data_IF_734009726962
#
_entry.id   IF_734009726962
#
_cell.length_a   1.000
_cell.length_b   1.000
_cell.length_c   1.000
_cell.angle_alpha   90.00
_cell.angle_beta   90.00
_cell.angle_gamma   90.00
#
_symmetry.space_group_name_H-M   'P 1'
#
loop_
_entity.id
_entity.type
_entity.pdbx_description
1 polymer ?
#
# COMPACT_ATOMS: atom_id res chain seq x y z
N UNK A 1 -25.86 9.53 -18.51
CA UNK A 1 -26.53 8.70 -19.34
C UNK A 1 -26.58 7.44 -18.20
N UNK A 2 -27.45 6.38 -18.39
CA UNK A 2 -28.37 6.03 -17.36
C UNK A 2 -27.58 4.65 -16.61
N UNK A 3 -26.47 3.90 -17.24
CA UNK A 3 -26.32 2.90 -17.07
C UNK A 3 -24.93 2.86 -16.14
N UNK A 4 -23.84 4.52 -16.32
CA UNK A 4 -23.51 5.47 -15.58
C UNK A 4 -23.44 5.23 -13.97
N UNK A 5 -24.77 6.05 -13.87
CA UNK A 5 -25.56 6.46 -12.86
C UNK A 5 -25.99 5.26 -11.59
N UNK A 6 -26.51 4.34 -13.03
CA UNK A 6 -26.55 3.32 -12.10
C UNK A 6 -25.23 2.40 -11.30
N UNK A 7 -24.17 2.34 -12.29
CA UNK A 7 -23.08 1.85 -11.68
C UNK A 7 -22.53 2.60 -10.44
N UNK A 8 -22.56 3.80 -10.53
CA UNK A 8 -22.25 4.64 -9.41
C UNK A 8 -23.27 4.29 -8.31
N UNK A 9 -24.25 4.25 -8.18
CA UNK A 9 -25.19 4.02 -7.24
C UNK A 9 -25.18 2.64 -6.78
N UNK A 10 -24.57 1.15 -7.61
CA UNK A 10 -24.22 0.44 -6.72
C UNK A 10 -22.72 0.11 -6.37
N UNK A 11 -21.96 1.21 -6.52
CA UNK A 11 -20.55 0.95 -6.32
C UNK A 11 -20.32 1.85 -4.75
N UNK A 12 -21.48 2.77 -4.93
CA UNK A 12 -21.63 4.02 -3.43
C UNK A 12 -22.46 3.15 -2.62
N UNK A 13 -23.52 1.99 -2.58
CA UNK A 13 -24.01 1.03 -2.21
C UNK A 13 -23.24 0.20 -0.97
N UNK A 14 -22.43 -0.46 -2.43
CA UNK A 14 -21.14 -1.69 -1.80
C UNK A 14 -20.38 -1.01 -1.22
N UNK A 15 -19.64 0.18 -0.87
CA UNK A 15 -18.98 0.92 0.28
C UNK A 15 -19.91 1.66 1.26
N UNK A 16 -21.35 1.61 1.29
CA UNK A 16 -21.71 2.29 2.29
C UNK A 16 -22.26 0.72 3.49
N UNK A 17 -22.34 -0.55 2.24
CA UNK A 17 -22.47 -1.62 3.04
C UNK A 17 -21.14 -2.23 3.89
N UNK A 18 -19.92 -1.91 3.46
CA UNK A 18 -18.39 -2.58 3.70
C UNK A 18 -18.67 -1.28 5.46
N UNK A 19 -18.80 -0.46 5.83
CA UNK A 19 -18.95 0.19 6.90
C UNK A 19 -18.52 -0.32 8.05
N UNK A 20 -18.13 -0.14 9.37
CA UNK A 20 -17.78 -0.97 10.75
C UNK A 20 -18.42 0.74 11.16
N UNK A 21 -19.90 0.23 11.91
CA UNK A 21 -20.77 1.56 12.83
C UNK A 21 -20.32 1.40 13.95
N UNK A 22 -19.71 -0.05 14.59
CA UNK A 22 -19.60 0.24 16.20
C UNK A 22 -18.04 1.00 16.23
N UNK A 23 -17.62 1.89 15.77
CA UNK A 23 -16.69 2.83 16.18
C UNK A 23 -15.22 2.26 16.50
N UNK A 24 -15.31 1.50 16.43
CA UNK A 24 -13.58 0.62 16.67
C UNK A 24 -12.88 0.71 15.87
N UNK A 25 -11.73 1.38 15.87
CA UNK A 25 -10.91 1.04 14.75
C UNK A 25 -10.42 -0.60 14.98
N UNK A 26 -10.24 -1.38 13.48
CA UNK A 26 -9.54 -2.38 13.32
C UNK A 26 -8.21 -1.99 11.90
N UNK A 27 -6.96 -2.06 11.99
CA UNK A 27 -6.35 -2.46 11.18
C UNK A 27 -5.93 -3.40 10.86
N UNK A 28 -5.75 -3.43 9.44
CA UNK A 28 -5.14 -4.54 8.62
C UNK A 28 -3.78 -4.54 7.75
N UNK A 29 -2.73 -5.07 8.49
CA UNK A 29 -1.55 -4.63 7.97
C UNK A 29 -0.76 -5.81 6.45
N UNK A 30 -0.14 -5.21 5.81
CA UNK A 30 -0.23 -5.91 4.28
C UNK A 30 1.18 -5.72 4.25
N UNK A 31 2.67 -6.05 4.19
CA UNK A 31 3.31 -6.18 3.80
C UNK A 31 4.19 -6.73 2.38
N UNK A 32 4.77 -6.62 1.75
CA UNK A 32 5.64 -6.69 0.58
C UNK A 32 6.80 -7.44 1.07
N UNK A 33 7.54 -8.35 0.39
CA UNK A 33 8.70 -8.89 0.06
C UNK A 33 9.45 -9.18 -1.15
N UNK A 34 10.80 -8.63 -1.04
CA UNK A 34 11.60 -9.02 -1.73
C UNK A 34 12.40 -10.23 -1.84
N UNK A 35 11.86 -11.18 -2.87
CA UNK A 35 12.78 -12.13 -2.59
C UNK A 35 13.53 -12.85 -3.48
N UNK A 36 14.22 -13.11 -3.18
CA UNK A 36 16.25 -13.64 -4.06
C UNK A 36 16.56 -14.52 -3.88
N UNK A 37 17.47 -15.72 -4.78
CA UNK A 37 18.30 -16.65 -4.02
C UNK A 37 19.50 -16.11 -3.35
N UNK A 38 20.68 -16.79 -3.07
CA UNK A 38 21.56 -16.15 -2.00
C UNK A 38 22.45 -15.98 -2.77
N UNK A 39 22.60 -16.24 -3.84
CA UNK A 39 23.74 -15.19 -4.71
C UNK A 39 22.89 -13.56 -4.96
N UNK A 40 21.50 -13.31 -4.54
CA UNK A 40 21.25 -12.43 -5.02
C UNK A 40 20.22 -12.31 -6.02
N UNK A 41 19.98 -13.42 -7.28
CA UNK A 41 19.11 -13.38 -8.60
C UNK A 41 18.18 -13.67 -7.95
N UNK A 42 17.09 -13.34 -9.26
CA UNK A 42 15.36 -13.48 -8.93
C UNK A 42 15.44 -14.78 -8.61
N UNK A 43 14.17 -15.35 -7.98
CA UNK A 43 13.92 -16.74 -7.54
C UNK A 43 13.33 -17.24 -8.93
N UNK A 44 13.39 -18.50 -8.78
CA UNK A 44 12.45 -19.27 -9.53
C UNK A 44 11.28 -19.84 -9.55
N UNK A 45 9.97 -19.28 -10.15
CA UNK A 45 8.81 -19.37 -9.66
C UNK A 45 8.37 -20.60 -8.81
N UNK A 46 8.94 -21.97 -9.04
CA UNK A 46 8.55 -23.07 -8.59
C UNK A 46 8.87 -22.82 -7.06
N UNK A 47 10.53 -22.52 -7.33
CA UNK A 47 11.15 -22.54 -5.78
C UNK A 47 10.24 -22.13 -4.76
N UNK A 48 9.82 -20.72 -4.95
CA UNK A 48 8.83 -19.84 -4.47
C UNK A 48 7.95 -20.72 -4.16
N UNK A 49 7.00 -21.56 -5.38
CA UNK A 49 6.24 -22.38 -5.10
C UNK A 49 5.79 -23.32 -3.93
N UNK A 50 7.17 -24.00 -3.85
CA UNK A 50 7.41 -25.20 -3.42
C UNK A 50 7.36 -24.55 -1.56
N UNK A 51 7.91 -23.44 -1.47
CA UNK A 51 8.48 -22.64 -0.56
C UNK A 51 6.88 -22.28 0.54
N UNK A 52 6.25 -21.79 -0.33
CA UNK A 52 4.97 -21.65 0.35
C UNK A 52 3.95 -22.95 0.15
N UNK A 53 3.71 -23.80 -0.40
CA UNK A 53 3.16 -25.02 -0.17
C UNK A 53 3.75 -25.62 1.04
N UNK A 54 5.21 -25.58 1.47
CA UNK A 54 5.62 -26.20 2.77
C UNK A 54 4.86 -25.17 3.87
N UNK A 55 4.69 -23.94 3.89
CA UNK A 55 4.05 -22.70 5.32
C UNK A 55 2.37 -22.96 4.86
N UNK A 56 1.56 -23.64 3.98
CA UNK A 56 0.18 -23.76 3.82
C UNK A 56 -0.28 -24.71 5.05
N UNK A 57 -0.84 -24.67 5.84
CA UNK A 57 -1.59 -25.63 6.63
C UNK A 57 -3.23 -26.59 6.02
N UNK A 58 -3.27 -27.18 6.48
CA UNK A 58 -4.16 -28.32 5.98
C UNK A 58 -5.85 -27.58 6.01
N UNK A 59 -6.10 -25.96 6.91
CA UNK A 59 -7.30 -25.35 7.01
C UNK A 59 -7.27 -24.68 5.71
N UNK A 60 -5.95 -23.88 5.00
CA UNK A 60 -5.56 -22.57 4.23
C UNK A 60 -6.03 -23.32 2.92
N UNK A 61 -6.69 -22.34 2.16
CA UNK A 61 -7.37 -22.33 1.12
C UNK A 61 -6.04 -22.00 -0.29
N UNK A 62 -5.78 -22.90 -1.20
CA UNK A 62 -4.70 -22.85 -1.92
C UNK A 62 -5.50 -21.19 -3.07
N UNK A 63 -4.95 -20.51 -3.46
CA UNK A 63 -4.98 -19.18 -4.21
C UNK A 63 -4.25 -20.28 -5.78
N UNK A 64 -5.16 -20.42 -6.67
CA UNK A 64 -4.73 -21.15 -7.90
C UNK A 64 -5.32 -19.84 -8.91
N UNK A 65 -4.90 -19.23 -9.73
CA UNK A 65 -5.06 -18.36 -10.87
C UNK A 65 -4.06 -19.30 -12.19
N UNK A 66 -4.93 -19.05 -13.42
CA UNK A 66 -4.47 -19.39 -14.79
C UNK A 66 -4.25 -21.04 -14.18
N UNK A 67 -4.33 -21.62 -13.40
CA UNK A 67 -3.88 -22.91 -12.93
C UNK A 67 -2.51 -22.95 -12.53
N UNK A 68 -2.04 -22.06 -12.25
CA UNK A 68 -1.06 -21.59 -11.05
C UNK A 68 -0.78 -21.59 -9.59
N UNK A 69 -0.35 -21.68 -9.43
CA UNK A 69 -0.45 -21.84 -7.26
C UNK A 69 0.11 -20.78 -7.10
N UNK A 70 -0.18 -19.46 -6.52
CA UNK A 70 -0.05 -17.96 -6.12
C UNK A 70 -0.21 -17.67 -4.71
N UNK A 71 -0.21 -18.91 -4.04
CA UNK A 71 -0.17 -18.61 -2.77
C UNK A 71 -1.39 -19.74 -1.73
N UNK A 72 -1.50 -18.76 -0.82
CA UNK A 72 -3.20 -19.56 -0.03
C UNK A 72 -3.42 -18.14 0.92
N UNK A 73 -4.77 -18.46 1.26
CA UNK A 73 -5.38 -18.17 2.52
C UNK A 73 -6.05 -18.27 3.54
N UNK A 74 -5.46 -18.39 4.84
CA UNK A 74 -5.99 -19.23 5.71
C UNK A 74 -6.74 -17.98 6.80
N UNK A 75 -7.25 -18.47 7.84
CA UNK A 75 -8.08 -17.12 8.43
C UNK A 75 -7.43 -16.29 9.06
N UNK A 76 -6.07 -16.07 9.86
CA UNK A 76 -5.29 -15.40 10.12
C UNK A 76 -4.65 -14.83 9.30
N UNK A 77 -4.24 -15.27 8.24
CA UNK A 77 -3.41 -14.27 7.12
C UNK A 77 -3.56 -14.70 5.64
N UNK A 78 -3.42 -14.16 4.78
CA UNK A 78 -3.03 -14.71 3.41
C UNK A 78 -1.96 -14.49 3.10
N UNK A 79 -1.09 -15.38 1.79
CA UNK A 79 0.40 -15.28 1.91
C UNK A 79 -0.42 -15.33 0.16
N UNK A 80 0.34 -14.50 -0.72
CA UNK A 80 0.20 -14.41 -2.12
C UNK A 80 1.65 -13.23 -3.17
N UNK A 81 1.75 -14.19 -4.17
CA UNK A 81 2.29 -13.63 -5.10
C UNK A 81 2.05 -12.50 -5.84
N UNK A 82 3.12 -11.22 -5.69
CA UNK A 82 2.68 -10.72 -6.93
C UNK A 82 3.48 -10.56 -7.95
N UNK A 83 3.49 -9.10 -9.13
CA UNK A 83 3.87 -9.99 -10.48
C UNK A 83 5.48 -10.14 -10.88
N UNK A 84 6.48 -9.87 -9.99
CA UNK A 84 7.80 -10.36 -10.38
C UNK A 84 8.15 -11.47 -8.71
N UNK A 85 7.53 -12.16 -8.27
CA UNK A 85 7.43 -13.27 -7.32
C UNK A 85 7.62 -12.21 -5.88
N UNK A 86 7.64 -10.86 -5.76
CA UNK A 86 7.11 -10.31 -4.30
C UNK A 86 6.26 -10.95 -3.84
N UNK A 87 6.65 -11.15 -2.67
CA UNK A 87 5.73 -11.74 -1.50
C UNK A 87 5.09 -10.79 -0.91
N UNK A 88 3.69 -10.59 -0.68
CA UNK A 88 2.29 -10.21 -0.24
C UNK A 88 2.06 -10.78 0.86
N UNK A 89 2.10 -10.61 2.10
CA UNK A 89 1.44 -11.14 3.11
C UNK A 89 0.62 -10.10 3.90
N UNK A 90 -0.32 -10.29 4.22
CA UNK A 90 -1.63 -9.81 4.74
C UNK A 90 -2.30 -10.34 5.52
N UNK A 91 -2.05 -9.78 6.73
CA UNK A 91 -2.99 -9.95 8.19
C UNK A 91 -4.91 -10.18 8.05
N UNK A 92 -5.46 -10.93 8.49
CA UNK A 92 -6.43 -10.19 8.86
C UNK A 92 -6.83 -9.04 9.85
N UNK A 93 -7.73 -8.67 10.18
CA UNK A 93 -7.93 -7.18 10.77
C UNK A 93 -7.52 -7.13 12.01
N UNK A 94 -7.34 -6.34 13.08
CA UNK A 94 -6.92 -6.93 14.60
C UNK A 94 -6.67 -5.40 14.82
N UNK A 95 -7.25 -5.23 16.29
CA UNK A 95 -7.04 -3.55 16.85
C UNK A 95 -5.98 -3.67 17.64
N UNK A 96 -4.94 -4.28 18.24
CA UNK A 96 -3.68 -4.26 18.89
C UNK A 96 -2.89 -4.25 18.01
N UNK A 97 -2.09 -3.60 18.25
CA UNK A 97 -0.68 -4.01 17.59
C UNK A 97 0.34 -4.75 17.71
N UNK A 98 0.37 -5.12 19.40
CA UNK A 98 1.02 -5.93 19.83
C UNK A 98 0.79 -7.47 18.88
N UNK A 99 -0.84 -7.40 19.01
CA UNK A 99 -1.29 -8.65 18.39
C UNK A 99 -1.44 -8.81 16.92
N UNK A 100 -1.08 -7.59 15.99
CA UNK A 100 -0.39 -7.71 14.81
C UNK A 100 1.24 -7.87 14.34
N UNK A 101 1.49 -7.20 15.21
CA UNK A 101 3.17 -7.77 15.13
C UNK A 101 3.38 -8.99 15.70
N UNK A 102 3.21 -9.96 16.61
CA UNK A 102 3.06 -11.25 17.10
C UNK A 102 2.97 -11.95 15.93
N UNK A 103 1.78 -11.84 15.29
CA UNK A 103 1.20 -12.57 14.22
C UNK A 103 2.30 -12.69 13.21
N UNK A 104 2.42 -10.93 12.89
CA UNK A 104 3.90 -10.88 11.62
C UNK A 104 4.80 -11.22 11.95
N UNK A 105 5.67 -11.61 13.37
CA UNK A 105 6.80 -11.92 13.39
C UNK A 105 7.06 -13.29 13.65
N UNK A 106 5.78 -14.04 14.17
CA UNK A 106 5.86 -15.74 14.23
C UNK A 106 5.84 -16.16 12.62
N UNK A 107 4.75 -15.63 11.77
CA UNK A 107 4.99 -15.73 10.45
C UNK A 107 6.69 -15.47 9.67
N UNK A 108 7.10 -14.13 9.63
CA UNK A 108 8.18 -13.96 8.96
C UNK A 108 9.06 -14.83 9.46
N UNK A 109 9.67 -15.29 10.85
CA UNK A 109 10.55 -16.49 11.56
C UNK A 109 10.10 -17.98 10.27
N UNK A 110 9.12 -17.67 10.50
CA UNK A 110 8.86 -19.56 9.76
C UNK A 110 9.17 -19.45 7.95
N UNK A 111 8.80 -18.45 7.57
CA UNK A 111 8.98 -17.81 6.23
C UNK A 111 10.38 -18.18 6.16
N UNK A 112 11.31 -17.19 6.77
CA UNK A 112 12.39 -17.15 6.45
C UNK A 112 13.50 -18.81 6.30
N UNK A 113 12.75 -19.38 7.74
CA UNK A 113 12.99 -21.20 7.61
C UNK A 113 12.78 -21.88 6.35
N UNK A 114 11.26 -21.82 5.93
CA UNK A 114 11.01 -21.99 4.58
C UNK A 114 11.63 -22.06 3.34
N UNK A 115 12.21 -20.12 3.10
CA UNK A 115 12.80 -19.76 2.48
C UNK A 115 14.21 -20.05 1.77
N UNK A 116 14.93 -20.41 3.49
CA UNK A 116 15.82 -21.35 3.48
C UNK A 116 16.25 -22.38 3.34
N UNK A 117 15.40 -23.47 3.26
CA UNK A 117 15.18 -25.21 2.61
C UNK A 117 15.11 -24.71 0.86
N UNK A 118 15.15 -23.74 0.52
CA UNK A 118 14.60 -23.42 -0.89
C UNK A 118 16.06 -22.98 -1.57
N UNK A 119 17.07 -22.34 -0.64
CA UNK A 119 17.96 -21.10 -1.26
C UNK A 119 17.83 -19.79 -1.48
N UNK A 120 16.69 -20.07 -0.50
CA UNK A 120 16.08 -18.28 -1.09
C UNK A 120 15.70 -17.42 0.25
N UNK A 121 16.00 -15.80 0.57
CA UNK A 121 15.45 -15.36 1.40
C UNK A 121 14.61 -14.34 1.20
N UNK A 122 14.08 -13.45 2.50
CA UNK A 122 12.73 -12.44 1.76
C UNK A 122 13.91 -11.04 2.44
N UNK A 123 13.80 -10.14 1.62
CA UNK A 123 14.13 -8.59 2.25
C UNK A 123 13.10 -7.60 2.78
N UNK A 124 12.99 -6.84 2.93
CA UNK A 124 11.93 -5.42 3.67
C UNK A 124 12.43 -4.27 2.76
N UNK A 125 12.82 -3.88 2.05
CA UNK A 125 13.29 -2.82 0.75
C UNK A 125 11.79 -2.04 0.52
N UNK A 126 12.25 -0.76 -0.15
CA UNK A 126 11.03 -0.12 -0.09
C UNK A 126 11.67 -0.31 -2.45
N UNK A 127 12.85 -0.98 -2.64
CA UNK A 127 13.39 -1.26 -3.94
C UNK A 127 13.83 -2.32 -4.16
N UNK A 128 13.87 -3.29 -5.35
CA UNK A 128 14.56 -4.43 -5.43
C UNK A 128 16.32 -4.48 -5.23
N UNK A 129 16.62 -5.42 -3.76
CA UNK A 129 17.96 -4.69 -3.12
C UNK A 129 19.41 -5.47 -3.98
N UNK A 130 18.68 -6.34 -5.28
CA UNK A 130 19.93 -6.78 -5.92
C UNK A 130 20.11 -6.42 -7.41
N UNK A 131 18.42 -6.13 -7.74
CA UNK A 131 18.33 -6.53 -9.41
C UNK A 131 17.72 -5.04 -10.19
N UNK A 132 18.52 -5.41 -11.37
CA UNK A 132 17.23 -4.11 -12.03
C UNK A 132 15.91 -4.60 -12.49
N UNK A 133 15.10 -3.61 -12.93
CA UNK A 133 13.55 -4.30 -12.83
C UNK A 133 13.20 -4.74 -13.98
N UNK A 134 13.88 -4.62 -15.20
CA UNK A 134 13.29 -5.13 -16.56
C UNK A 134 14.88 -6.88 -16.50
N UNK A 135 15.17 -7.30 -15.60
CA UNK A 135 16.06 -8.65 -15.54
C UNK A 135 15.02 -9.39 -14.79
N UNK A 136 14.00 -8.78 -13.73
CA UNK A 136 12.78 -9.69 -12.90
C UNK A 136 12.37 -9.90 -13.70
N UNK A 137 12.19 -11.42 -13.96
CA UNK A 137 10.79 -12.34 -14.70
C UNK A 137 9.25 -11.93 -13.64
N UNK A 138 8.32 -11.69 -14.90
CA UNK A 138 6.93 -11.49 -14.66
C UNK A 138 6.54 -13.15 -14.18
N UNK A 139 5.71 -13.50 -13.22
CA UNK A 139 4.94 -14.73 -12.92
C UNK A 139 3.82 -15.02 -14.21
N UNK A 140 3.47 -16.18 -14.54
CA UNK A 140 2.60 -16.35 -15.40
C UNK A 140 1.30 -16.27 -14.82
N UNK A 141 0.70 -15.09 -14.72
CA UNK A 141 -0.40 -13.97 -14.53
C UNK A 141 -1.05 -13.50 -15.52
N UNK A 142 -1.95 -13.85 -16.44
CA UNK A 142 -3.02 -12.88 -17.77
C UNK A 142 -2.88 -11.50 -17.00
N UNK A 143 -3.18 -11.22 -15.38
CA UNK A 143 -3.30 -10.11 -15.16
C UNK A 143 -2.23 -9.21 -15.17
N UNK A 144 -1.13 -10.01 -14.74
CA UNK A 144 -0.16 -9.10 -14.36
C UNK A 144 0.74 -9.16 -15.97
N UNK A 145 0.82 -9.93 -16.81
CA UNK A 145 0.79 -9.64 -18.36
C UNK A 145 0.32 -8.45 -18.65
N UNK A 146 -1.01 -8.04 -18.76
CA UNK A 146 -1.83 -7.36 -19.38
C UNK A 146 -1.69 -5.89 -18.58
N UNK A 147 -1.31 -6.26 -17.30
CA UNK A 147 -1.11 -4.82 -16.51
C UNK A 147 0.79 -4.22 -17.13
N UNK A 148 1.40 -5.31 -16.97
CA UNK A 148 2.81 -4.66 -17.92
C UNK A 148 2.40 -4.35 -18.87
N UNK A 149 1.89 -5.09 -19.73
CA UNK A 149 1.67 -4.12 -21.38
C UNK A 149 1.36 -2.50 -21.41
N UNK A 150 -0.08 -2.83 -20.78
CA UNK A 150 -0.92 -1.68 -20.97
C UNK A 150 -0.17 -0.18 -19.97
N UNK A 151 0.87 -0.68 -19.18
CA UNK A 151 1.58 0.43 -18.04
C UNK A 151 3.00 1.25 -18.94
N UNK A 152 3.09 -0.10 -19.36
CA UNK A 152 5.18 0.44 -20.19
C UNK A 152 4.31 1.65 -21.07
N UNK A 153 2.83 1.75 -21.59
CA UNK A 153 2.47 2.93 -22.59
C UNK A 153 2.13 4.19 -22.04
N UNK A 154 2.31 4.22 -20.52
CA UNK A 154 1.55 4.92 -19.84
C UNK A 154 2.80 6.04 -19.26
N UNK A 155 3.59 5.52 -18.21
CA UNK A 155 4.73 5.81 -18.06
C UNK A 155 6.06 5.35 -17.89
N UNK A 156 7.44 6.37 -17.56
CA UNK A 156 8.72 5.94 -17.72
C UNK A 156 9.03 4.87 -16.43
N UNK A 157 8.57 4.99 -15.51
CA UNK A 157 8.92 4.36 -14.40
C UNK A 157 7.43 2.53 -14.08
N UNK A 158 6.69 2.69 -14.85
CA UNK A 158 5.69 1.40 -15.02
C UNK A 158 6.52 0.01 -14.50
N UNK A 159 7.71 -0.36 -15.17
CA UNK A 159 8.55 -1.28 -15.25
C UNK A 159 8.84 -1.64 -13.81
N UNK A 160 9.73 -0.48 -13.25
CA UNK A 160 10.43 0.08 -11.71
C UNK A 160 9.16 -0.62 -10.66
N UNK A 161 8.32 0.70 -10.68
CA UNK A 161 7.11 -0.05 -9.86
C UNK A 161 6.37 -1.01 -9.86
N UNK A 162 6.42 -2.21 -10.84
CA UNK A 162 5.17 -3.49 -10.73
C UNK A 162 6.23 -4.47 -10.40
N UNK A 163 7.44 -4.24 -11.04
CA UNK A 163 8.76 -5.61 -10.64
C UNK A 163 9.54 -5.45 -9.32
N UNK A 164 10.04 -3.84 -9.32
CA UNK A 164 10.98 -4.01 -8.43
C UNK A 164 10.35 -2.72 -7.15
N UNK A 165 9.30 -2.57 -6.32
CA UNK A 165 8.92 -1.57 -5.48
C UNK A 165 8.61 -2.71 -4.87
N UNK A 166 8.57 -2.16 -3.35
CA UNK A 166 7.17 -2.87 -2.47
C UNK A 166 6.86 -2.12 -1.39
N UNK A 167 5.98 -2.24 -0.68
CA UNK A 167 5.18 -1.42 0.37
C UNK A 167 4.83 -2.34 1.37
N UNK A 168 4.70 -1.48 2.68
CA UNK A 168 3.91 -1.65 4.06
C UNK A 168 2.35 -0.91 3.69
N UNK A 169 1.33 -1.70 3.32
CA UNK A 169 0.35 -1.20 3.68
C UNK A 169 -0.67 -1.08 5.06
N UNK A 170 -1.18 -0.34 5.57
CA UNK A 170 -1.74 -0.10 6.33
C UNK A 170 -3.89 0.03 5.95
N UNK A 171 -4.49 -0.47 6.25
CA UNK A 171 -5.77 -0.81 5.91
C UNK A 171 -6.73 -0.49 7.24
N UNK A 172 -7.85 0.21 6.92
CA UNK A 172 -8.64 1.14 8.37
C UNK A 172 -9.97 1.27 8.02
N UNK A 173 -11.00 0.83 8.79
CA UNK A 173 -12.29 0.82 8.84
C UNK A 173 -12.57 2.16 8.58
N UNK A 174 -13.75 2.91 7.88
CA UNK A 174 -14.96 4.11 8.65
C UNK A 174 -16.23 3.11 8.73
N UNK A 175 -16.76 4.26 9.46
CA UNK A 175 -18.13 4.31 10.20
C UNK A 175 -19.14 4.68 9.63
N UNK A 176 -19.18 5.70 8.41
CA UNK A 176 -20.07 6.12 7.70
C UNK A 176 -19.42 6.92 6.59
N UNK A 177 -20.27 7.36 5.60
CA UNK A 177 -19.41 8.66 4.33
C UNK A 177 -18.73 9.33 4.84
N UNK A 178 -19.09 10.54 6.33
CA UNK A 178 -18.58 11.68 6.69
C UNK A 178 -17.60 11.13 7.19
N UNK A 179 -16.98 9.84 7.86
CA UNK A 179 -15.49 9.24 8.47
C UNK A 179 -14.75 8.74 7.26
N UNK A 180 -15.41 8.15 6.77
CA UNK A 180 -14.71 7.90 5.51
C UNK A 180 -13.65 8.81 4.56
N UNK A 181 -14.45 10.02 4.45
CA UNK A 181 -14.41 11.55 3.67
C UNK A 181 -13.27 12.05 4.54
N UNK A 182 -13.99 12.44 5.80
CA UNK A 182 -12.27 12.62 6.54
C UNK A 182 -10.97 11.81 6.73
N UNK A 183 -11.44 10.91 6.91
CA UNK A 183 -10.04 9.56 6.60
C UNK A 183 -9.22 9.58 5.79
N UNK A 184 -9.81 10.00 4.60
CA UNK A 184 -9.48 9.74 3.26
C UNK A 184 -8.57 10.98 3.06
N UNK A 185 -9.22 12.21 3.57
CA UNK A 185 -8.76 13.43 3.29
C UNK A 185 -7.49 13.55 4.32
N UNK A 186 -7.51 13.10 5.65
CA UNK A 186 -5.91 12.87 6.91
C UNK A 186 -5.25 12.20 6.16
N UNK A 187 -5.38 11.25 5.70
CA UNK A 187 -4.47 9.53 5.12
C UNK A 187 -3.55 10.73 4.36
N UNK A 188 -4.20 11.31 3.02
CA UNK A 188 -3.60 11.58 1.84
C UNK A 188 -2.93 13.03 2.19
N UNK A 189 -3.05 13.85 2.87
CA UNK A 189 -2.73 14.96 3.58
C UNK A 189 -0.78 14.41 4.68
N UNK A 190 -0.85 13.24 4.93
CA UNK A 190 -0.19 12.54 5.59
C UNK A 190 0.89 11.42 4.63
N UNK A 191 0.21 11.50 3.93
CA UNK A 191 1.26 10.62 3.36
C UNK A 191 2.67 11.29 2.67
N UNK A 192 3.24 12.04 2.78
CA UNK A 192 4.31 13.13 2.29
C UNK A 192 5.64 12.73 3.49
N UNK A 193 4.51 12.42 4.75
CA UNK A 193 5.48 11.84 6.24
C UNK A 193 5.33 10.51 6.05
N UNK A 194 4.55 9.49 5.83
CA UNK A 194 4.70 8.44 6.11
C UNK A 194 5.76 7.73 4.90
N UNK A 195 5.79 8.66 3.73
CA UNK A 195 6.35 8.25 3.18
C UNK A 195 8.24 8.49 3.92
N UNK A 196 8.68 9.62 3.95
CA UNK A 196 9.72 10.65 4.71
C UNK A 196 9.88 8.67 5.81
N UNK A 197 9.09 9.24 6.73
CA UNK A 197 9.44 7.90 7.65
C UNK A 197 9.43 6.52 7.39
N UNK A 198 9.51 6.10 6.03
CA UNK A 198 9.28 5.31 5.78
C UNK A 198 10.32 4.66 4.50
N UNK A 199 11.35 6.05 4.25
CA UNK A 199 12.23 5.61 3.19
C UNK A 199 13.35 4.66 3.04
N UNK A 200 13.21 3.45 2.88
CA UNK A 200 13.70 2.88 2.91
C UNK A 200 14.41 1.57 1.44
N UNK A 201 14.96 2.27 0.70
CA UNK A 201 15.32 1.73 -0.74
C UNK A 201 16.73 2.29 -0.71
N UNK A 202 17.44 1.60 0.34
CA UNK A 202 19.17 1.58 -0.22
C UNK A 202 19.65 1.38 -0.96
N UNK A 203 19.28 0.23 -2.32
CA UNK A 203 19.44 0.03 -3.47
C UNK A 203 18.32 0.21 -4.35
N UNK A 204 18.57 0.79 -5.77
CA UNK A 204 18.36 1.42 -6.79
C UNK A 204 18.50 0.65 -7.51
N UNK A 205 17.56 0.02 -8.75
CA UNK A 205 18.23 -0.43 -10.00
C UNK A 205 19.88 -1.32 -9.83
N UNK A 206 19.94 -2.13 -9.01
CA UNK A 206 21.35 -2.72 -8.90
C UNK A 206 22.19 -1.73 -7.99
N UNK A 207 22.18 -0.86 -7.98
CA UNK A 207 23.04 0.29 -7.71
C UNK A 207 22.63 1.26 -6.10
N UNK A 208 23.66 1.52 -5.18
CA UNK A 208 23.51 2.26 -3.89
C UNK A 208 23.02 3.80 -4.46
N UNK A 209 21.62 3.70 -3.57
CA UNK A 209 20.83 4.85 -3.69
C UNK A 209 21.05 5.97 -2.72
N UNK A 210 20.97 7.04 -3.46
CA UNK A 210 21.02 8.24 -2.46
C UNK A 210 19.58 9.19 -2.45
N UNK A 211 18.72 8.98 -3.31
CA UNK A 211 17.67 9.95 -3.67
C UNK A 211 17.05 9.12 -2.16
N UNK A 212 15.95 10.52 -1.78
CA UNK A 212 15.33 10.36 -0.73
C UNK A 212 13.34 9.54 -1.89
N UNK A 213 12.88 8.87 -1.17
CA UNK A 213 11.49 8.55 -0.70
C UNK A 213 11.35 8.04 -2.74
N UNK A 214 12.42 7.41 -3.01
CA UNK A 214 12.53 6.77 -4.27
C UNK A 214 11.29 5.73 -4.96
N UNK A 215 10.75 4.95 -4.33
CA UNK A 215 9.48 4.25 -4.40
C UNK A 215 8.61 5.47 -4.39
N UNK A 216 8.40 6.53 -4.08
CA UNK A 216 7.19 7.37 -4.14
C UNK A 216 7.30 8.30 -5.36
N UNK A 217 8.53 8.61 -5.43
CA UNK A 217 8.83 9.46 -6.70
C UNK A 217 8.38 8.19 -8.22
N UNK A 218 8.83 7.41 -8.35
CA UNK A 218 8.24 6.29 -9.29
C UNK A 218 7.15 6.03 -9.52
N UNK A 219 5.98 6.10 -8.69
CA UNK A 219 4.40 6.06 -8.10
C UNK A 219 4.19 7.58 -8.83
N UNK A 220 5.00 8.73 -9.37
CA UNK A 220 4.27 9.72 -10.16
C UNK A 220 4.56 9.75 -11.56
N UNK A 221 5.73 8.63 -11.86
CA UNK A 221 5.86 8.65 -13.39
C UNK A 221 5.06 6.77 -14.01
N UNK A 222 3.81 6.96 -13.66
CA UNK A 222 3.07 5.16 -13.98
C UNK A 222 1.98 5.42 -14.57
N UNK A 223 1.14 6.04 -14.02
CA UNK A 223 -0.44 6.56 -14.99
C UNK A 223 -0.89 6.96 -13.57
N UNK A 224 -1.40 8.40 -14.60
CA UNK A 224 -1.93 9.98 -13.89
C UNK A 224 -3.96 9.37 -13.55
N UNK A 225 -4.18 8.57 -14.59
CA UNK A 225 -5.74 8.22 -14.09
C UNK A 225 -5.85 6.99 -12.85
N UNK A 226 -4.99 6.62 -12.68
CA UNK A 226 -5.07 5.85 -11.35
C UNK A 226 -4.18 5.60 -10.28
N UNK A 227 -2.70 6.16 -10.37
CA UNK A 227 -2.18 6.69 -9.11
C UNK A 227 -1.61 8.23 -8.88
N UNK A 228 -1.13 8.32 -7.34
CA UNK A 228 -0.93 9.78 -6.60
C UNK A 228 -2.28 10.25 -5.79
N UNK A 229 -2.78 11.24 -5.74
CA UNK A 229 -3.48 11.76 -4.78
C UNK A 229 -5.05 11.49 -5.71
N UNK A 230 -6.20 10.80 -4.39
CA UNK A 230 -7.06 10.79 -5.45
C UNK A 230 -7.75 11.87 -5.94
N UNK A 231 -8.77 12.32 -7.11
CA UNK A 231 -8.81 12.86 -7.55
C UNK A 231 -10.34 13.60 -7.07
N UNK A 232 -10.38 14.67 -6.98
CA UNK A 232 -11.61 15.20 -6.39
C UNK A 232 -11.55 15.38 -4.66
N UNK A 233 -10.68 14.70 -4.16
CA UNK A 233 -10.50 14.08 -2.69
C UNK A 233 -10.64 15.66 -2.08
N UNK A 234 -10.27 17.03 -2.15
CA UNK A 234 -10.62 18.06 -1.15
C UNK A 234 -12.19 19.19 -2.05
N UNK A 235 -12.64 18.72 -2.63
CA UNK A 235 -14.22 19.09 -3.36
C UNK A 235 -14.89 18.82 -2.32
N UNK A 236 -16.11 19.94 -2.04
CA UNK A 236 -17.04 19.97 -1.34
C UNK A 236 -18.00 18.83 -1.09
N UNK A 237 -18.26 18.10 -2.28
CA UNK A 237 -19.10 17.08 -2.91
C UNK A 237 -18.33 15.96 -2.92
N UNK A 238 -16.81 15.34 -2.68
CA UNK A 238 -16.27 14.36 -2.08
C UNK A 238 -17.05 13.54 -1.44
N UNK A 239 -17.55 12.36 -2.04
CA UNK A 239 -18.07 11.04 -1.20
C UNK A 239 -17.67 9.85 -1.75
N UNK A 240 -18.72 8.82 -1.13
CA UNK A 240 -18.72 7.27 -2.34
C UNK A 240 -18.90 7.67 -3.49
N UNK A 241 -19.94 8.48 -3.92
CA UNK A 241 -20.71 8.38 -5.15
C UNK A 241 -19.44 9.04 -6.09
N UNK A 242 -18.68 10.57 -5.45
CA UNK A 242 -17.64 10.95 -6.36
C UNK A 242 -16.17 10.04 -6.83
N UNK A 243 -16.22 8.98 -5.61
CA UNK A 243 -15.34 7.91 -5.39
C UNK A 243 -15.12 6.82 -6.67
N UNK A 244 -16.76 6.74 -6.50
CA UNK A 244 -17.15 5.55 -7.37
C UNK A 244 -17.06 6.08 -8.84
N UNK A 245 -17.27 7.17 -9.23
CA UNK A 245 -16.84 8.16 -10.73
C UNK A 245 -15.93 8.12 -10.84
N UNK A 246 -14.82 8.46 -10.29
CA UNK A 246 -13.60 8.32 -10.76
C UNK A 246 -12.98 7.22 -11.31
N UNK A 247 -13.15 5.94 -10.33
CA UNK A 247 -13.09 4.50 -11.03
C UNK A 247 -14.18 4.24 -12.21
N UNK A 248 -14.90 4.37 -12.11
CA UNK A 248 -15.79 3.84 -13.09
C UNK A 248 -15.34 4.33 -14.51
N UNK A 249 -15.17 5.94 -14.95
CA UNK A 249 -14.72 6.43 -15.96
C UNK A 249 -13.49 6.70 -16.62
N UNK A 250 -12.48 5.86 -15.57
CA UNK A 250 -11.46 5.87 -15.96
C UNK A 250 -11.43 4.31 -16.90
N UNK A 251 -10.41 4.05 -17.97
CA UNK A 251 -10.02 3.30 -18.69
C UNK A 251 -9.36 2.20 -17.68
N UNK A 252 -10.02 0.93 -17.87
CA UNK A 252 -9.12 -0.16 -17.36
C UNK A 252 -8.98 -0.93 -17.53
N UNK A 253 -7.57 -1.44 -17.01
CA UNK A 253 -6.47 -2.46 -17.47
C UNK A 253 -6.92 -3.92 -17.51
N UNK A 254 -7.69 -4.21 -16.93
CA UNK A 254 -7.99 -5.68 -16.76
C UNK A 254 -9.73 -5.70 -16.25
N UNK A 255 -10.76 -6.62 -16.86
CA UNK A 255 -11.87 -6.68 -16.64
C UNK A 255 -11.98 -8.39 -16.29
N UNK A 256 -13.13 -8.50 -15.77
CA UNK A 256 -13.90 -10.16 -15.37
C UNK A 256 -14.57 -10.63 -16.55
N UNK A 257 -14.39 -11.27 -16.78
CA UNK A 257 -15.26 -11.58 -18.24
C UNK A 257 -15.41 -13.33 -18.19
N UNK A 258 -16.39 -13.77 -18.10
CA UNK A 258 -17.14 -15.14 -17.75
C UNK A 258 -16.14 -15.91 -16.79
N UNK A 259 -16.04 -14.61 -15.68
CA UNK A 259 -15.50 -15.40 -14.55
C UNK A 259 -13.99 -15.31 -14.29
N UNK A 260 -12.92 -14.73 -15.91
CA UNK A 260 -11.92 -14.71 -15.82
C UNK A 260 -11.16 -13.45 -16.14
N UNK A 261 -10.41 -12.97 -16.10
CA UNK A 261 -9.46 -11.60 -15.81
C UNK A 261 -8.96 -12.14 -17.40
N UNK A 262 -9.44 -10.57 -17.92
CA UNK A 262 -8.64 -10.25 -19.33
C UNK A 262 -8.85 -8.51 -19.68
N UNK A 263 -7.38 -8.56 -20.39
CA UNK A 263 -7.56 -7.03 -20.62
C UNK A 263 -8.82 -6.65 -21.33
N UNK A 264 -8.57 -5.16 -20.96
CA UNK A 264 -10.05 -4.67 -20.72
C UNK A 264 -9.87 -3.33 -21.96
N UNK A 265 -8.55 -3.59 -22.77
CA UNK A 265 -8.68 -3.06 -24.20
C UNK A 265 -9.10 -1.08 -23.78
N UNK A 266 -8.53 -0.60 -23.13
CA UNK A 266 -8.94 0.64 -22.84
C UNK A 266 -10.47 1.01 -22.02
N UNK A 267 -11.37 0.28 -22.53
CA UNK A 267 -12.47 0.92 -22.19
C UNK A 267 -13.12 0.93 -20.60
N UNK A 268 -14.08 2.15 -20.59
CA UNK A 268 -14.26 1.83 -19.37
C UNK A 268 -15.34 1.10 -18.89
N UNK A 269 -15.71 1.26 -17.33
CA UNK A 269 -16.41 0.41 -16.53
C UNK A 269 -18.17 0.42 -17.37
N UNK A 270 -18.66 1.30 -17.43
CA UNK A 270 -20.17 1.01 -18.19
C UNK A 270 -20.18 0.74 -19.41
N UNK A 271 -18.76 0.47 -20.27
CA UNK A 271 -18.63 -0.40 -21.72
C UNK A 271 -18.54 -2.04 -21.76
N UNK A 272 -18.00 -2.28 -20.34
CA UNK A 272 -17.48 -3.60 -20.01
C UNK A 272 -18.63 -4.28 -18.91
N UNK A 273 -19.34 -3.90 -18.23
CA UNK A 273 -20.32 -4.51 -17.44
C UNK A 273 -21.51 -3.75 -17.37
N UNK A 274 -22.83 -4.31 -17.05
CA UNK A 274 -24.19 -4.14 -17.16
C UNK A 274 -24.43 -2.61 -16.02
N UNK A 275 -25.31 -2.48 -16.02
CA UNK A 275 -25.77 -1.14 -14.95
C UNK A 275 -25.35 -1.81 -13.47
N UNK A 276 -26.40 -2.90 -13.34
CA UNK A 276 -26.05 -3.44 -11.96
C UNK A 276 -24.59 -4.29 -11.92
N UNK A 277 -23.28 -3.96 -11.34
CA UNK A 277 -22.30 -4.80 -11.05
C UNK A 277 -22.41 -5.56 -9.67
N UNK A 278 -21.62 -6.92 -10.14
CA UNK A 278 -21.76 -7.58 -8.65
C UNK A 278 -20.27 -7.54 -8.20
N UNK A 279 -20.36 -7.88 -6.82
CA UNK A 279 -19.13 -7.76 -5.97
C UNK A 279 -18.06 -8.16 -6.36
N UNK A 280 -17.56 -8.99 -7.18
CA UNK A 280 -16.28 -9.54 -8.10
C UNK A 280 -16.22 -8.85 -9.02
N UNK A 281 -17.11 -8.17 -9.88
CA UNK A 281 -16.84 -7.15 -10.57
C UNK A 281 -16.45 -5.57 -10.16
N UNK A 282 -17.03 -5.13 -8.66
CA UNK A 282 -16.47 -4.41 -8.31
C UNK A 282 -15.01 -4.58 -7.94
N UNK A 283 -15.02 -5.88 -6.93
CA UNK A 283 -13.34 -5.98 -6.72
C UNK A 283 -12.57 -5.47 -7.91
N UNK A 284 -12.96 -6.52 -8.97
CA UNK A 284 -12.11 -6.50 -10.41
C UNK A 284 -11.86 -4.93 -10.57
N UNK A 285 -12.75 -3.67 -10.51
CA UNK A 285 -12.78 -2.69 -10.97
C UNK A 285 -11.60 -1.95 -10.16
N UNK A 286 -11.83 -2.15 -8.79
CA UNK A 286 -11.19 -1.12 -7.95
C UNK A 286 -9.40 -1.98 -8.20
N UNK A 287 -9.44 -3.25 -8.07
CA UNK A 287 -7.83 -3.69 -7.98
C UNK A 287 -7.15 -3.09 -9.61
N UNK A 288 -7.90 -1.79 -10.79
CA UNK A 288 -7.12 -1.09 -11.43
C UNK A 288 -6.60 -0.14 -11.00
N UNK A 289 -6.64 0.32 -9.61
CA UNK A 289 -6.26 1.71 -9.11
C UNK A 289 -5.80 1.42 -7.89
N UNK A 290 -4.28 2.17 -8.21
CA UNK A 290 -3.10 2.31 -7.01
C UNK A 290 -3.21 4.00 -6.36
N UNK A 291 -4.56 4.71 -5.89
CA UNK A 291 -4.00 5.89 -5.41
C UNK A 291 -3.43 5.65 -4.21
N UNK A 292 -2.44 6.93 -3.87
CA UNK A 292 -1.72 6.94 -2.62
C UNK A 292 -2.63 6.29 -1.56
N UNK A 293 -3.63 6.83 -1.29
CA UNK A 293 -4.72 6.48 -0.29
C UNK A 293 -6.06 5.81 -1.01
N UNK A 294 -6.17 4.80 -1.09
CA UNK A 294 -7.58 4.02 -1.97
C UNK A 294 -8.71 3.05 -0.90
N UNK A 295 -9.75 3.68 -1.58
CA UNK A 295 -11.18 2.59 -0.75
C UNK A 295 -11.04 1.27 -1.64
N UNK A 296 -11.22 0.43 -0.96
CA UNK A 296 -11.61 -1.18 -1.54
C UNK A 296 -12.74 -1.39 -0.23
N UNK A 297 -12.99 -2.74 0.31
CA UNK A 297 -13.75 -2.37 1.47
C UNK A 297 -13.45 -1.93 2.88
N UNK A 298 -11.90 -1.39 2.51
CA UNK A 298 -10.88 -0.21 3.72
C UNK A 298 -10.67 0.21 2.92
N UNK A 299 -9.78 1.44 3.66
CA UNK A 299 -9.33 2.67 3.18
C UNK A 299 -7.59 1.76 3.38
N UNK A 300 -7.25 1.85 2.69
CA UNK A 300 -6.02 1.71 2.09
C UNK A 300 -4.67 2.42 2.20
N UNK A 301 -3.62 2.80 3.04
CA UNK A 301 -2.27 3.67 3.22
C UNK A 301 -1.53 2.87 2.37
N UNK A 302 -0.95 3.53 1.27
CA UNK A 302 -0.19 3.06 0.77
C UNK A 302 1.48 3.92 0.21
N UNK A 303 1.58 5.25 1.14
CA UNK A 303 2.52 5.24 0.73
C UNK A 303 3.72 5.06 1.29
N UNK A 304 3.99 4.05 2.62
CA UNK A 304 5.17 3.63 3.25
C UNK A 304 5.63 2.21 2.12
N UNK A 305 7.08 2.41 2.11
CA UNK A 305 8.21 1.51 1.69
C UNK A 305 7.96 0.07 3.00
N UNK A 306 8.32 -1.15 2.02
CA UNK A 306 8.75 -2.12 2.88
C UNK A 306 9.71 -1.73 4.02
N UNK A 307 9.39 -2.17 5.35
CA UNK A 307 10.45 -2.01 6.29
C UNK A 307 10.83 -3.35 7.24
N UNK A 308 11.77 -2.70 8.26
CA UNK A 308 12.20 -4.03 9.20
C UNK A 308 11.03 -4.03 10.07
N UNK A 309 10.80 -5.08 10.76
CA UNK A 309 9.67 -5.00 11.84
C UNK A 309 9.68 -3.85 12.99
N UNK A 310 10.16 -3.60 13.60
CA UNK A 310 10.72 -2.12 14.60
C UNK A 310 9.69 -1.15 13.54
N UNK A 311 9.85 -0.70 12.22
CA UNK A 311 9.80 0.48 11.91
C UNK A 311 7.97 0.22 11.13
N UNK A 312 7.77 -1.48 10.85
CA UNK A 312 6.05 -1.22 10.78
C UNK A 312 5.28 -1.32 12.10
N UNK A 313 6.31 -1.58 13.32
CA UNK A 313 5.14 -1.43 14.54
C UNK A 313 4.89 -0.05 14.65
N UNK A 314 6.43 0.97 14.49
CA UNK A 314 5.88 2.16 14.47
C UNK A 314 5.08 2.79 13.52
N UNK A 315 5.04 2.30 12.37
CA UNK A 315 3.89 3.04 11.33
C UNK A 315 2.61 2.43 11.71
N UNK A 316 2.60 0.92 12.40
CA UNK A 316 0.83 0.64 12.43
C UNK A 316 0.42 1.62 13.70
N UNK A 317 1.67 2.20 14.89
CA UNK A 317 1.09 2.61 15.99
C UNK A 317 0.84 4.16 15.76
N UNK A 318 1.54 4.65 14.89
CA UNK A 318 0.71 6.07 14.08
C UNK A 318 -0.04 6.02 14.12
N UNK A 319 -0.44 5.33 12.66
CA UNK A 319 -1.80 4.95 12.12
C UNK A 319 -3.10 4.66 13.22
N UNK A 320 -2.93 3.95 13.84
CA UNK A 320 -3.72 3.58 14.90
C UNK A 320 -3.89 5.05 15.90
N UNK A 321 -2.67 5.84 16.16
CA UNK A 321 -3.03 6.90 17.14
C UNK A 321 -3.61 8.36 16.32
N UNK A 322 -3.38 8.40 15.32
CA UNK A 322 -3.89 9.54 14.35
C UNK A 322 -5.76 9.00 14.08
N UNK A 323 -5.91 7.80 13.40
CA UNK A 323 -7.67 7.20 13.10
C UNK A 323 -8.41 6.50 13.89
N UNK A 324 -7.38 6.37 15.08
CA UNK A 324 -7.94 5.41 15.86
C UNK A 324 -9.09 6.70 17.39
N UNK A 325 -8.79 8.13 17.00
CA UNK A 325 -9.10 9.01 17.73
C UNK A 325 -9.84 10.15 16.52
N UNK A 326 -11.23 10.44 16.78
CA UNK A 326 -11.81 11.23 16.19
C UNK A 326 -11.38 12.73 16.07
N UNK A 327 -10.51 13.04 17.38
CA UNK A 327 -10.08 14.19 18.01
C UNK A 327 -8.51 14.37 17.72
N UNK A 328 -7.99 13.41 17.15
CA UNK A 328 -6.44 13.23 16.51
C UNK A 328 -6.40 13.36 14.92
N UNK A 329 -8.05 12.84 14.26
CA UNK A 329 -8.50 13.17 12.90
C UNK A 329 -8.60 14.29 12.67
N UNK A 330 -9.34 15.44 13.75
CA UNK A 330 -9.66 16.74 13.59
C UNK A 330 -8.54 17.51 14.04
N UNK A 331 -8.02 16.97 14.45
CA UNK A 331 -6.62 18.02 14.66
C UNK A 331 -5.59 18.23 13.37
N UNK A 332 -5.76 16.88 12.70
CA UNK A 332 -4.86 16.75 11.37
C UNK A 332 -5.60 17.89 10.40
N UNK A 333 -7.10 17.55 10.09
CA UNK A 333 -7.91 18.35 9.19
C UNK A 333 -7.68 19.76 9.65
N UNK A 334 -7.80 20.22 10.91
CA UNK A 334 -7.57 21.78 10.95
C UNK A 334 -6.03 22.04 11.03
N UNK A 335 -5.13 21.24 10.88
CA UNK A 335 -3.88 21.75 10.88
C UNK A 335 -3.46 21.95 9.85
N UNK A 336 -4.23 21.46 8.48
CA UNK A 336 -4.04 21.19 7.27
C UNK A 336 -5.31 22.07 6.09
N UNK A 337 -6.30 22.48 7.08
CA UNK A 337 -6.95 23.19 6.35
C UNK A 337 -6.81 24.01 5.53
N UNK A 338 -7.41 23.99 4.20
CA UNK A 338 -6.80 24.69 3.50
C UNK A 338 -6.34 24.17 1.85
N UNK A 339 -5.07 23.44 2.67
CA UNK A 339 -4.23 22.35 1.57
C UNK A 339 -5.23 22.03 0.73
N UNK A 340 -4.59 22.19 -0.51
CA UNK A 340 -5.78 20.76 -1.75
C UNK A 340 -4.78 19.99 -2.37
N UNK A 341 -5.40 19.15 -3.10
CA UNK A 341 -4.44 17.97 -3.98
C UNK A 341 -3.54 18.17 -4.36
N UNK A 342 -3.00 19.71 -4.94
CA UNK A 342 -1.87 19.88 -5.49
C UNK A 342 -0.70 20.04 -4.54
N UNK A 343 -1.21 20.72 -3.17
CA UNK A 343 -0.71 21.04 -2.14
C UNK A 343 0.58 19.64 -1.75
N UNK A 344 -0.34 18.47 -1.91
CA UNK A 344 -0.46 17.01 -1.12
C UNK A 344 0.84 16.45 -2.20
N UNK A 345 0.67 16.76 -3.48
CA UNK A 345 1.63 16.33 -4.83
C UNK A 345 2.81 17.25 -4.42
N UNK A 346 2.82 18.27 -3.92
CA UNK A 346 3.74 18.93 -4.12
C UNK A 346 5.12 18.96 -2.75
N UNK A 347 4.16 19.01 -2.05
CA UNK A 347 4.81 18.06 -0.34
C UNK A 347 5.54 17.18 -0.88
N UNK A 348 4.82 15.92 -1.57
CA UNK A 348 5.89 14.19 -2.05
C UNK A 348 6.74 14.87 -2.25
N UNK A 349 6.85 15.55 -4.06
CA UNK A 349 8.03 15.54 -4.53
C UNK A 349 8.58 16.44 -3.68
N UNK A 350 8.58 17.34 -3.00
CA UNK A 350 9.65 18.44 -1.86
C UNK A 350 9.94 16.97 -1.22
N UNK A 351 9.61 16.24 -0.31
CA UNK A 351 10.17 14.85 0.10
C UNK A 351 11.29 14.32 -0.31
N UNK A 352 10.95 14.14 -1.60
CA UNK A 352 11.99 13.19 -2.42
C UNK A 352 12.90 13.70 -2.92
N UNK A 353 12.87 15.25 -3.01
CA UNK A 353 14.16 16.43 -3.61
C UNK A 353 14.92 15.86 -2.41
N UNK A 354 14.44 17.13 -1.02
CA UNK A 354 15.03 17.53 0.38
C UNK A 354 15.29 16.78 1.04
N UNK A 355 14.07 15.94 1.28
CA UNK A 355 13.95 14.45 2.32
C UNK A 355 13.81 15.74 3.76
N UNK A 356 14.27 15.58 4.65
CA UNK A 356 14.50 16.40 6.22
C UNK A 356 14.66 17.89 5.74
N UNK A 357 15.25 18.38 4.91
CA UNK A 357 15.21 19.72 4.39
C UNK A 357 13.73 20.62 3.80
N UNK A 358 12.89 19.96 3.90
CA UNK A 358 11.68 20.35 2.53
C UNK A 358 10.82 21.02 3.40
N UNK A 359 10.14 21.79 2.79
CA UNK A 359 9.21 22.65 3.00
C UNK A 359 7.68 21.51 2.77
N UNK A 360 7.25 21.56 3.50
CA UNK A 360 5.66 21.02 3.20
C UNK A 360 4.82 21.56 3.62
N UNK A 361 3.67 21.81 2.98
CA UNK A 361 2.62 23.18 2.72
C UNK A 361 3.29 24.24 3.46
N UNK A 362 4.42 24.49 3.18
CA UNK A 362 5.13 25.90 3.53
C UNK A 362 5.89 26.19 4.99
N UNK A 363 5.67 24.66 5.57
CA UNK A 363 6.78 24.68 7.02
C UNK A 363 7.92 23.34 6.60
N UNK A 364 8.59 23.76 7.40
CA UNK A 364 9.95 22.46 7.71
C UNK A 364 9.21 21.03 7.83
N UNK A 365 9.60 20.34 7.25
CA UNK A 365 8.95 18.98 7.44
C UNK A 365 9.66 18.58 8.92
N UNK A 366 10.64 18.87 9.13
CA UNK A 366 11.10 18.45 10.73
C UNK A 366 10.32 19.00 11.78
N UNK A 367 9.52 20.01 11.73
CA UNK A 367 8.73 20.42 12.81
C UNK A 367 7.37 19.56 12.73
N UNK A 368 6.81 19.59 11.30
CA UNK A 368 5.66 18.75 10.97
C UNK A 368 5.70 17.16 11.40
N UNK A 369 6.66 16.61 11.41
CA UNK A 369 7.02 15.29 11.80
C UNK A 369 6.74 15.45 13.10
N UNK A 370 7.80 16.15 13.74
CA UNK A 370 7.87 16.60 15.21
C UNK A 370 6.62 16.83 15.91
N UNK A 371 5.10 17.23 15.53
CA UNK A 371 4.06 18.17 15.58
C UNK A 371 3.58 16.81 15.83
N UNK A 372 3.38 16.21 14.46
CA UNK A 372 2.93 14.38 14.30
C UNK A 372 3.38 13.46 15.33
N UNK A 373 4.14 13.58 15.50
CA UNK A 373 4.75 12.22 16.60
C UNK A 373 4.76 12.42 18.04
N UNK A 374 4.84 13.85 18.33
CA UNK A 374 4.21 14.00 19.56
C UNK A 374 2.70 14.24 20.31
N UNK A 375 1.83 14.25 18.74
CA UNK A 375 0.49 14.37 19.21
C UNK A 375 0.00 12.99 18.80
N UNK A 376 1.01 12.00 17.89
CA UNK A 376 0.51 10.39 18.04
C UNK A 376 0.96 10.35 19.74
N UNK A 377 1.81 10.38 20.06
CA UNK A 377 2.55 10.06 21.74
C UNK A 377 1.80 10.46 22.86
N UNK A 378 1.00 11.56 22.97
CA UNK A 378 -0.11 12.32 23.60
C UNK A 378 -1.41 11.21 23.91
N UNK A 379 -1.68 10.86 22.84
CA UNK A 379 -2.89 9.96 22.63
C UNK A 379 -2.98 8.81 23.22
N UNK A 380 -1.74 7.66 22.77
CA UNK A 380 -1.66 7.02 23.34
C UNK A 380 -1.22 6.44 25.03
N UNK A 381 -1.99 5.72 25.25
CA UNK A 381 -2.50 5.53 26.74
C UNK A 381 -1.09 4.84 27.09
N UNK A 382 -0.76 3.68 27.07
CA UNK A 382 0.13 2.68 27.63
C UNK A 382 1.72 3.43 27.04
N UNK A 383 2.80 3.46 28.46
CA UNK A 383 3.92 3.56 28.16
C UNK A 383 4.77 2.45 26.91
N UNK A 384 3.99 0.81 27.27
CA UNK A 384 4.90 0.15 25.67
C UNK A 384 4.41 0.22 24.38
N UNK A 385 2.85 0.55 24.39
CA UNK A 385 2.76 2.07 22.85
C UNK A 385 3.23 2.82 22.23
N UNK A 386 3.87 3.59 23.45
CA UNK A 386 4.51 4.66 23.59
C UNK A 386 5.92 4.49 22.75
N UNK A 387 6.13 3.60 23.92
CA UNK A 387 7.71 3.09 22.69
C UNK A 387 8.29 2.81 21.55
N UNK A 388 6.53 1.98 21.08
CA UNK A 388 6.51 1.35 19.35
C UNK A 388 6.73 2.94 18.55
N UNK A 389 6.85 4.34 18.84
CA UNK A 389 7.36 5.33 18.36
C UNK A 389 8.49 5.83 18.25
N UNK A 390 9.50 5.25 19.26
CA UNK A 390 10.66 5.44 19.52
C UNK A 390 11.80 5.36 18.07
N UNK A 391 11.15 4.40 17.19
CA UNK A 391 11.80 4.15 16.09
C UNK A 391 12.07 5.66 14.67
N UNK A 392 10.83 5.54 15.16
CA UNK A 392 10.24 7.18 14.36
C UNK A 392 10.84 8.71 14.89
N UNK A 393 10.90 8.48 16.67
CA UNK A 393 11.72 9.77 16.66
C UNK A 393 13.14 9.51 16.76
N UNK A 394 13.53 8.85 16.97
CA UNK A 394 15.27 8.22 16.42
C UNK A 394 15.36 8.81 14.89
N UNK A 395 14.93 8.91 13.81
CA UNK A 395 15.31 9.31 12.78
C UNK A 395 14.48 10.52 12.66
N UNK A 396 13.97 11.03 13.09
CA UNK A 396 13.66 12.83 13.39
C UNK A 396 14.78 13.48 13.91
N UNK A 397 15.00 12.82 15.22
CA UNK A 397 16.16 13.20 15.63
C UNK A 397 17.43 13.67 14.84
N UNK A 398 17.70 12.31 14.51
CA UNK A 398 19.24 12.44 13.64
C UNK A 398 18.91 12.69 12.47
N UNK A 399 17.56 12.55 11.86
CA UNK A 399 17.48 13.20 10.16
C UNK A 399 18.33 12.32 9.86
N UNK A 400 17.84 11.02 9.52
CA UNK A 400 18.53 10.39 9.26
C UNK A 400 16.73 9.12 8.42
N UNK A 401 16.73 8.38 7.40
CA UNK A 401 15.77 8.10 7.19
C UNK A 401 16.33 5.77 7.48
N UNK A 402 15.31 5.27 7.42
CA UNK A 402 15.95 3.88 7.50
C UNK A 402 17.04 3.39 6.26
N UNK A 403 17.21 3.54 5.27
CA UNK A 403 17.87 3.42 4.60
C UNK A 403 19.10 3.85 5.15
N UNK A 404 19.39 4.80 5.27
CA UNK A 404 20.47 5.00 6.66
C UNK A 404 21.16 5.06 7.60
N UNK A 405 20.36 4.33 8.20
CA UNK A 405 20.55 3.70 9.91
C UNK A 405 20.74 2.04 9.84
N UNK A 406 19.79 1.58 8.64
CA UNK A 406 19.64 0.03 8.33
C UNK A 406 21.46 -0.80 7.98
N UNK A 407 21.79 -1.57 8.39
CA UNK A 407 22.69 -2.39 7.48
C UNK A 407 22.68 -3.66 6.44
N UNK A 408 22.57 -3.05 5.48
CA UNK A 408 22.01 -4.15 4.60
C UNK A 408 23.20 -4.90 3.83
N UNK A 409 24.80 -5.02 4.58
CA UNK A 409 25.51 -5.47 4.00
C UNK A 409 25.83 -6.65 4.89
N UNK A 410 24.90 -7.20 5.45
CA UNK A 410 24.98 -8.22 6.44
C UNK A 410 23.81 -9.38 6.03
#
# INVERSE_FOLDING_TARGET
MPKLDEQIKTLAGYFAADCEPDGKLTLQLEVEHFLTRSDGQPPAFADVQAALRGLQQQTDAPIITDGEYFGYSGPALTATLGPACQLCISLAPLRDVQDIMDLYNRFYLQLGLALAAHGLRAWTAGCHPTCHAEDLPLVPRTRDEAMDAYLREKGACSVQMMRATAATHVSIDYQDETDFVRKMRAASLLTPFFALLSDNAPVYQASRNSSYCIRTRLWQDVDRDRCGVTPHLMDTDFGYARYAENVLTKPQITALRLGRVRAAGGKIAPELYAGHVSRQEIAQILSNFFYDVRLKSRIELRAADSMPPRYIAAYVQLVKSVFGSPAALQNVLRHYAGATTLDITSAKLAVCKDGYNALVYGRPVSGELAWLLMQARSRTPSQEERALLDPFMQLLTTRKTIRETENYNE
#
